data_IF_095380613674
#
_entry.id   IF_095380613674
#
_cell.length_a   1.000
_cell.length_b   1.000
_cell.length_c   1.000
_cell.angle_alpha   90.00
_cell.angle_beta   90.00
_cell.angle_gamma   90.00
#
_symmetry.space_group_name_H-M   'P 1'
#
loop_
_entity.id
_entity.type
_entity.pdbx_description
1 polymer ?
#
# COMPACT_ATOMS: atom_id res chain seq x y z
N UNK A 1 -49.71 63.41 -13.12
CA UNK A 1 -49.45 63.91 -13.94
C UNK A 1 -49.06 63.60 -15.59
N UNK A 2 -49.83 63.31 -16.83
CA UNK A 2 -49.90 63.06 -18.06
C UNK A 2 -47.86 62.87 -18.91
N UNK A 3 -48.12 61.39 -18.95
CA UNK A 3 -48.19 60.84 -20.27
C UNK A 3 -47.30 61.85 -21.08
N UNK A 4 -46.40 60.74 -21.94
CA UNK A 4 -46.38 60.63 -23.39
C UNK A 4 -45.38 60.13 -23.95
N UNK A 5 -45.19 58.69 -24.27
CA UNK A 5 -45.48 58.78 -26.22
C UNK A 5 -44.00 58.74 -26.86
N UNK A 6 -43.24 57.60 -26.81
CA UNK A 6 -43.28 55.99 -27.86
C UNK A 6 -42.64 56.68 -29.47
N UNK A 7 -41.98 56.40 -30.16
CA UNK A 7 -41.93 55.75 -31.52
C UNK A 7 -40.35 56.15 -32.22
N UNK A 8 -39.63 55.48 -33.39
CA UNK A 8 -39.86 54.22 -33.94
C UNK A 8 -39.06 54.11 -34.90
N UNK A 9 -38.12 52.40 -35.09
CA UNK A 9 -37.78 52.34 -36.25
C UNK A 9 -36.58 52.75 -37.16
N UNK A 10 -36.19 52.51 -37.89
CA UNK A 10 -35.49 51.11 -38.82
C UNK A 10 -34.09 51.34 -39.39
N UNK A 11 -33.63 49.92 -39.53
CA UNK A 11 -32.53 49.70 -40.44
C UNK A 11 -31.42 49.92 -40.61
N UNK A 12 -30.24 48.89 -40.76
CA UNK A 12 -29.24 48.58 -41.52
C UNK A 12 -28.17 49.39 -42.29
N UNK A 13 -26.75 49.05 -42.30
CA UNK A 13 -26.18 47.95 -43.09
C UNK A 13 -24.46 48.45 -43.03
N UNK A 14 -23.76 47.30 -42.99
CA UNK A 14 -22.44 46.93 -42.47
C UNK A 14 -21.47 47.19 -43.74
N UNK A 15 -20.39 47.57 -43.18
CA UNK A 15 -19.01 47.53 -43.79
C UNK A 15 -18.03 47.67 -42.75
N UNK A 16 -17.80 46.50 -43.20
CA UNK A 16 -15.76 45.74 -42.32
C UNK A 16 -14.73 46.63 -43.09
N UNK A 17 -13.82 47.47 -42.11
CA UNK A 17 -12.43 47.61 -42.78
C UNK A 17 -11.63 47.00 -41.55
N UNK A 18 -10.90 45.73 -41.82
CA UNK A 18 -9.87 46.05 -40.92
C UNK A 18 -8.45 46.94 -40.70
N UNK A 19 -7.98 47.06 -39.30
CA UNK A 19 -6.95 48.24 -39.57
C UNK A 19 -6.23 47.40 -38.06
N UNK A 20 -5.35 46.24 -38.33
CA UNK A 20 -4.34 46.41 -37.43
C UNK A 20 -3.21 47.35 -37.25
N UNK A 21 -3.36 47.80 -36.54
CA UNK A 21 -2.39 48.79 -35.80
C UNK A 21 -1.51 47.76 -34.94
N UNK A 22 -0.43 47.42 -35.19
CA UNK A 22 0.97 47.14 -34.73
C UNK A 22 1.37 47.94 -33.77
N UNK A 23 1.36 47.83 -32.54
CA UNK A 23 2.24 48.48 -31.30
C UNK A 23 3.42 47.57 -31.35
N UNK A 24 4.39 48.47 -31.75
CA UNK A 24 5.92 48.17 -31.94
C UNK A 24 6.24 47.86 -30.01
N UNK A 25 6.76 47.06 -29.84
CA UNK A 25 7.38 45.96 -28.35
C UNK A 25 8.23 47.15 -28.39
N UNK A 26 8.34 47.74 -26.85
CA UNK A 26 9.37 48.22 -26.39
C UNK A 26 10.47 47.29 -25.77
N UNK A 27 11.44 46.87 -26.36
CA UNK A 27 12.48 45.85 -25.86
C UNK A 27 12.77 46.28 -24.25
N UNK A 28 12.32 46.43 -23.50
CA UNK A 28 12.94 46.71 -22.31
C UNK A 28 12.39 46.67 -21.19
N UNK A 29 11.23 45.73 -21.24
CA UNK A 29 10.54 45.13 -19.98
C UNK A 29 10.88 43.22 -20.00
N UNK A 30 11.61 43.07 -19.10
CA UNK A 30 11.96 41.64 -19.13
C UNK A 30 10.65 40.93 -18.74
N UNK A 31 10.44 39.76 -19.06
CA UNK A 31 9.40 39.38 -18.84
C UNK A 31 8.82 39.07 -17.56
N UNK A 32 7.72 39.24 -16.85
CA UNK A 32 7.61 39.29 -15.51
C UNK A 32 7.30 38.20 -15.20
N UNK A 33 8.30 37.03 -14.25
CA UNK A 33 8.58 35.92 -14.24
C UNK A 33 6.63 35.56 -13.63
N UNK A 34 6.67 34.38 -14.15
CA UNK A 34 5.23 33.60 -13.72
C UNK A 34 5.39 33.04 -12.60
N UNK A 35 4.49 32.78 -12.11
CA UNK A 35 4.60 32.28 -10.47
C UNK A 35 5.39 30.97 -10.32
N UNK A 36 6.24 30.87 -9.77
CA UNK A 36 7.51 30.64 -9.48
C UNK A 36 6.99 28.87 -9.14
N UNK A 37 7.28 27.97 -9.90
CA UNK A 37 7.57 26.53 -9.72
C UNK A 37 7.84 26.04 -8.60
N UNK A 38 7.74 25.48 -7.24
CA UNK A 38 8.28 25.17 -6.18
C UNK A 38 9.45 23.97 -6.63
N UNK A 39 10.68 24.98 -5.76
CA UNK A 39 12.19 24.64 -6.12
C UNK A 39 12.54 23.61 -5.12
N UNK A 40 11.99 22.14 -4.93
CA UNK A 40 12.86 21.36 -4.24
C UNK A 40 14.17 21.45 -4.73
N UNK A 41 15.35 21.32 -4.01
CA UNK A 41 16.75 21.33 -3.70
C UNK A 41 17.38 19.98 -3.65
N UNK A 42 16.88 19.28 -4.81
CA UNK A 42 17.49 17.83 -4.87
C UNK A 42 19.08 17.30 -5.19
N UNK A 43 19.43 16.37 -4.74
CA UNK A 43 21.49 16.23 -4.95
C UNK A 43 21.43 16.21 -6.16
N UNK A 44 22.06 17.24 -7.22
CA UNK A 44 22.15 16.86 -8.66
C UNK A 44 23.17 15.47 -8.86
N UNK A 45 23.99 15.31 -8.00
CA UNK A 45 24.84 13.99 -8.00
C UNK A 45 24.09 12.87 -8.44
N UNK A 46 22.76 12.64 -7.84
CA UNK A 46 21.92 11.28 -7.17
C UNK A 46 21.38 11.00 -8.93
N UNK A 47 20.60 9.86 -9.21
CA UNK A 47 19.95 9.58 -9.82
C UNK A 47 18.71 9.35 -9.15
N UNK A 48 17.30 9.92 -9.48
CA UNK A 48 15.80 10.02 -8.83
C UNK A 48 15.16 8.54 -10.14
N UNK A 49 14.67 7.57 -9.36
CA UNK A 49 13.48 7.48 -9.64
C UNK A 49 11.91 8.34 -9.64
N UNK A 50 10.79 7.84 -9.99
CA UNK A 50 9.60 8.32 -9.71
C UNK A 50 8.66 7.31 -9.34
N UNK A 51 7.54 7.55 -8.41
CA UNK A 51 6.60 6.82 -8.05
C UNK A 51 5.00 8.21 -8.75
N UNK A 52 3.99 7.49 -8.56
CA UNK A 52 2.85 7.99 -8.37
C UNK A 52 1.71 7.37 -7.31
N UNK A 53 0.93 8.99 -6.68
CA UNK A 53 -0.19 8.00 -5.85
C UNK A 53 -1.71 8.28 -6.48
N UNK A 54 -2.79 7.74 -6.06
CA UNK A 54 -3.92 7.71 -5.97
C UNK A 54 -4.62 9.17 -6.47
N UNK A 55 -4.01 10.36 -6.30
CA UNK A 55 -4.12 11.40 -6.53
C UNK A 55 -3.34 11.94 -7.54
N UNK A 56 -2.70 11.15 -8.73
CA UNK A 56 -1.56 11.90 -9.69
C UNK A 56 -0.70 12.62 -9.33
N UNK A 57 -0.37 12.69 -8.25
CA UNK A 57 0.86 13.20 -7.50
C UNK A 57 1.93 12.09 -7.82
N UNK A 58 3.20 12.60 -8.69
CA UNK A 58 4.76 12.17 -8.70
C UNK A 58 5.21 13.03 -7.73
N UNK A 59 6.27 11.96 -7.33
CA UNK A 59 7.23 11.92 -6.43
C UNK A 59 8.03 11.41 -7.15
N UNK A 60 9.55 12.16 -6.83
CA UNK A 60 10.64 11.51 -6.59
C UNK A 60 11.41 10.16 -5.66
N UNK A 61 11.63 9.46 -6.23
CA UNK A 61 12.23 7.98 -5.14
C UNK A 61 13.57 8.14 -5.44
N UNK A 62 14.32 7.85 -4.21
CA UNK A 62 15.56 7.23 -4.28
C UNK A 62 16.18 6.46 -3.54
N UNK A 63 17.08 5.04 -3.78
CA UNK A 63 17.73 4.03 -3.51
C UNK A 63 18.53 4.50 -2.34
N UNK A 64 18.78 4.24 -1.03
CA UNK A 64 19.54 4.41 0.00
C UNK A 64 19.70 2.88 0.77
N UNK A 65 21.39 2.42 0.73
CA UNK A 65 21.22 1.18 0.69
C UNK A 65 20.29 0.27 -0.10
N UNK A 66 19.83 -0.68 0.79
CA UNK A 66 18.82 -1.46 0.45
C UNK A 66 17.54 -1.21 0.03
N UNK A 67 17.41 0.21 0.72
CA UNK A 67 15.68 0.80 1.17
C UNK A 67 15.47 1.55 -0.44
N UNK A 68 14.36 1.75 -0.64
CA UNK A 68 14.21 2.80 -1.73
C UNK A 68 12.98 3.61 -0.99
N UNK A 69 13.34 4.76 -0.73
CA UNK A 69 12.29 5.92 0.21
C UNK A 69 12.50 6.94 -1.14
N UNK A 70 10.90 7.09 -0.71
CA UNK A 70 10.47 9.05 -1.39
C UNK A 70 11.65 9.81 -0.90
N UNK A 71 11.67 10.76 -1.77
CA UNK A 71 12.44 11.79 -2.13
C UNK A 71 11.84 13.12 -1.39
N UNK A 72 10.51 12.86 -1.28
CA UNK A 72 9.28 14.17 -1.47
C UNK A 72 8.62 13.48 -0.12
N UNK A 73 7.55 14.77 0.30
CA UNK A 73 6.78 14.12 1.70
C UNK A 73 5.76 13.95 0.84
N UNK A 74 4.87 13.11 1.34
CA UNK A 74 3.18 12.42 0.79
C UNK A 74 2.31 13.70 0.59
N UNK A 75 1.83 14.08 -0.16
CA UNK A 75 0.91 15.41 -0.53
C UNK A 75 -0.74 14.21 -0.84
N UNK A 76 -0.56 13.41 -1.15
CA UNK A 76 -1.97 12.72 -1.17
C UNK A 76 -3.28 12.95 -0.42
N UNK A 77 -4.54 13.63 -0.93
CA UNK A 77 -5.81 13.61 -0.04
C UNK A 77 -6.57 12.73 -0.29
N UNK A 78 -6.67 11.34 -1.29
CA UNK A 78 -7.21 10.11 -0.58
C UNK A 78 -6.35 9.04 -0.18
N UNK A 79 -7.10 8.00 0.20
CA UNK A 79 -6.80 6.70 0.46
C UNK A 79 -6.45 5.88 -0.70
N UNK A 80 -5.98 5.19 -0.92
CA UNK A 80 -5.51 3.74 -1.79
C UNK A 80 -6.88 3.62 -2.24
N UNK A 81 -7.89 3.56 -1.85
CA UNK A 81 -9.30 2.86 -2.02
C UNK A 81 -9.92 3.84 -2.89
N UNK A 82 -9.94 5.04 -2.94
CA UNK A 82 -9.94 6.66 -3.71
C UNK A 82 -10.77 7.21 -2.56
N UNK A 83 -11.06 7.06 -1.48
CA UNK A 83 -12.00 7.51 -0.76
C UNK A 83 -10.79 8.76 0.35
N UNK A 84 -11.94 9.85 -0.23
CA UNK A 84 -10.90 11.20 0.64
C UNK A 84 -10.91 10.91 1.85
N UNK A 85 -9.44 11.33 2.56
CA UNK A 85 -9.04 11.82 4.21
C UNK A 85 -9.16 12.96 4.72
N UNK A 86 -10.26 13.10 5.51
CA UNK A 86 -10.79 14.73 5.92
C UNK A 86 -9.68 16.01 6.17
N UNK A 87 -9.73 17.07 5.45
CA UNK A 87 -8.90 17.66 5.26
C UNK A 87 -9.57 18.71 6.55
N UNK A 88 -9.00 18.93 7.52
CA UNK A 88 -9.39 19.41 9.22
C UNK A 88 -8.54 20.66 9.44
N UNK A 89 -8.91 21.88 8.78
CA UNK A 89 -8.11 23.27 9.43
C UNK A 89 -8.69 23.90 11.59
N UNK A 90 -9.67 23.02 11.79
CA UNK A 90 -10.21 23.82 13.12
C UNK A 90 -9.49 22.76 13.70
N UNK A 91 -9.41 23.58 15.05
CA UNK A 91 -8.75 23.20 16.09
C UNK A 91 -9.37 22.27 16.70
N UNK A 92 -10.48 22.60 17.31
CA UNK A 92 -11.11 21.70 18.06
C UNK A 92 -12.01 20.89 17.75
N UNK A 93 -11.74 20.93 16.23
CA UNK A 93 -12.10 19.21 15.38
C UNK A 93 -11.32 18.36 15.61
N UNK A 94 -10.12 18.52 14.81
CA UNK A 94 -8.69 18.30 15.03
C UNK A 94 -8.38 17.41 16.08
N UNK A 95 -8.46 17.81 17.42
CA UNK A 95 -8.55 17.21 18.90
C UNK A 95 -9.08 16.16 19.15
N UNK A 96 -10.82 16.09 18.35
CA UNK A 96 -11.67 15.15 18.75
C UNK A 96 -11.52 14.18 17.93
N UNK A 97 -10.38 14.05 16.95
CA UNK A 97 -10.33 13.03 15.70
C UNK A 97 -10.22 11.60 16.46
N UNK A 98 -10.30 10.36 16.46
CA UNK A 98 -9.66 9.06 16.34
C UNK A 98 -9.93 8.66 14.48
N UNK A 99 -10.07 9.85 13.69
CA UNK A 99 -10.30 8.88 12.06
C UNK A 99 -8.77 10.23 11.77
N UNK A 100 -8.74 9.65 10.08
CA UNK A 100 -7.93 10.04 9.85
C UNK A 100 -8.16 11.90 9.54
N UNK A 101 -7.03 12.31 9.47
CA UNK A 101 -7.29 13.28 8.48
C UNK A 101 -5.75 14.36 8.56
N UNK A 102 -5.89 15.70 8.01
CA UNK A 102 -4.57 15.95 6.95
C UNK A 102 -5.37 17.59 6.82
N UNK A 103 -3.97 18.39 7.12
CA UNK A 103 -3.91 19.99 6.94
C UNK A 103 -2.36 20.05 5.72
N UNK A 104 -2.69 21.52 5.67
CA UNK A 104 -1.04 22.13 5.14
C UNK A 104 -1.04 22.66 6.32
N UNK A 105 0.90 22.94 6.46
CA UNK A 105 1.21 24.12 7.36
C UNK A 105 0.54 25.62 7.44
N UNK A 106 0.00 25.94 8.62
CA UNK A 106 -0.71 26.82 8.87
C UNK A 106 -2.06 27.35 7.88
N UNK A 107 -2.55 25.71 7.72
CA UNK A 107 -3.52 25.77 6.71
C UNK A 107 -3.74 26.62 5.11
N UNK A 108 -2.46 26.23 4.67
CA UNK A 108 -1.91 27.33 3.17
C UNK A 108 -2.24 26.16 2.33
N UNK A 109 -2.99 26.45 1.12
CA UNK A 109 -2.73 24.97 0.28
C UNK A 109 -1.71 24.99 -0.56
N UNK A 110 -0.59 26.86 -1.00
CA UNK A 110 0.40 26.95 -1.27
C UNK A 110 1.28 25.27 -0.83
N UNK A 111 1.30 25.33 0.33
CA UNK A 111 2.47 24.43 0.84
C UNK A 111 2.64 23.22 0.09
N UNK A 112 1.65 22.38 -0.23
CA UNK A 112 0.80 21.44 -1.08
C UNK A 112 2.69 20.89 -1.27
N UNK A 113 3.07 22.11 -2.94
CA UNK A 113 3.51 20.93 -3.70
C UNK A 113 5.13 20.77 -3.42
N UNK A 114 5.24 22.08 -2.27
CA UNK A 114 7.27 22.58 -1.91
C UNK A 114 6.99 20.95 -0.61
N UNK A 115 6.23 21.00 0.10
CA UNK A 115 6.29 20.64 1.71
C UNK A 115 5.66 18.87 1.94
N UNK A 116 4.02 19.00 1.32
CA UNK A 116 3.56 18.03 1.09
C UNK A 116 2.11 18.12 2.14
N UNK A 117 2.11 17.21 2.96
CA UNK A 117 0.63 17.73 3.81
C UNK A 117 1.21 16.74 5.15
N UNK A 118 0.29 17.59 6.06
CA UNK A 118 0.74 17.18 7.88
C UNK A 118 -0.52 16.27 7.68
N UNK A 119 -0.35 14.56 8.04
CA UNK A 119 -0.95 13.68 8.43
C UNK A 119 -1.10 12.99 10.08
N UNK A 120 -2.33 13.54 10.84
CA UNK A 120 -2.44 12.59 11.89
C UNK A 120 -2.25 11.06 12.15
N UNK A 121 -1.64 10.75 12.98
CA UNK A 121 -1.21 9.06 13.07
C UNK A 121 -2.63 7.81 12.36
N UNK A 122 -3.63 8.39 12.99
CA UNK A 122 -4.94 7.65 12.19
C UNK A 122 -4.95 7.87 10.74
N UNK A 123 -4.61 8.75 9.83
CA UNK A 123 -4.45 8.45 8.70
C UNK A 123 -3.15 7.75 8.11
N UNK A 124 -2.01 8.36 8.98
CA UNK A 124 -1.07 7.21 8.46
C UNK A 124 -1.10 5.47 8.39
N UNK A 125 -1.90 4.89 9.66
CA UNK A 125 -2.47 3.99 9.49
C UNK A 125 -3.71 3.08 9.71
N UNK A 126 -4.46 4.24 9.16
CA UNK A 126 -5.55 3.46 8.14
C UNK A 126 -5.82 2.24 7.24
N UNK A 127 -6.83 1.56 7.55
CA UNK A 127 -6.70 0.19 6.39
C UNK A 127 -7.09 0.31 5.73
N UNK A 128 -7.64 1.74 4.58
CA UNK A 128 -7.60 1.96 3.32
C UNK A 128 -6.48 2.33 2.71
N UNK A 129 -5.32 2.50 3.79
CA UNK A 129 -3.72 2.90 3.26
C UNK A 129 -3.49 3.66 2.60
N UNK A 130 -2.91 5.09 3.21
CA UNK A 130 -2.32 6.01 2.64
C UNK A 130 -1.48 6.12 1.52
N UNK A 131 -0.69 5.17 1.73
CA UNK A 131 0.67 5.14 0.48
C UNK A 131 0.00 4.19 -0.72
N UNK A 132 0.88 4.67 -1.47
CA UNK A 132 0.52 4.21 -2.94
C UNK A 132 0.73 2.79 -2.88
N UNK A 133 -0.21 2.14 -3.88
CA UNK A 133 0.01 0.63 -4.34
C UNK A 133 1.70 0.47 -4.69
N UNK A 134 2.57 -0.51 -3.80
CA UNK A 134 3.74 -0.74 -3.86
C UNK A 134 4.71 -0.10 -3.27
N UNK A 135 3.85 0.71 -1.99
CA UNK A 135 4.45 1.04 -1.00
C UNK A 135 4.03 0.98 0.21
N UNK A 136 4.53 1.56 1.24
CA UNK A 136 3.76 1.62 2.77
C UNK A 136 4.66 3.01 3.63
N UNK A 137 4.01 2.90 4.80
CA UNK A 137 4.72 4.11 5.88
C UNK A 137 5.67 3.35 6.26
N UNK A 138 7.01 3.50 6.61
CA UNK A 138 7.79 2.98 7.34
C UNK A 138 8.22 2.66 8.62
N UNK A 139 8.00 1.62 9.34
CA UNK A 139 8.42 0.97 10.41
C UNK A 139 9.33 1.88 11.55
N UNK A 140 9.40 1.53 12.42
CA UNK A 140 10.55 1.82 13.54
C UNK A 140 11.89 0.99 12.60
N UNK A 141 11.86 -0.11 12.36
CA UNK A 141 13.14 -0.28 12.12
C UNK A 141 13.38 -0.41 11.25
N UNK A 142 12.84 0.12 9.81
CA UNK A 142 13.13 0.35 8.66
C UNK A 142 13.53 1.91 8.29
N UNK A 143 13.26 2.64 9.50
CA UNK A 143 13.72 3.92 10.01
C UNK A 143 15.44 3.55 10.72
N UNK A 144 15.25 2.64 11.23
CA UNK A 144 16.98 2.84 12.12
C UNK A 144 17.59 2.14 11.14
N UNK A 145 17.11 1.34 9.93
CA UNK A 145 18.19 0.57 9.05
C UNK A 145 18.19 1.92 7.68
N UNK A 146 17.68 2.64 7.87
CA UNK A 146 17.91 3.71 6.85
C UNK A 146 18.93 4.64 7.65
N UNK A 147 19.40 4.49 9.17
CA UNK A 147 19.55 5.86 9.76
C UNK A 147 21.49 4.90 9.97
N UNK A 148 21.35 3.80 10.37
CA UNK A 148 22.36 3.17 10.55
C UNK A 148 23.33 2.98 9.37
N UNK A 149 22.82 2.60 7.72
CA UNK A 149 23.47 3.00 6.58
C UNK A 149 23.50 4.53 6.48
N UNK A 150 23.24 5.37 6.77
CA UNK A 150 23.77 6.85 6.63
C UNK A 150 24.67 7.05 7.82
N UNK A 151 25.23 6.15 8.87
CA UNK A 151 26.21 6.26 9.79
C UNK A 151 25.83 6.60 11.18
N UNK A 152 24.83 6.08 11.01
CA UNK A 152 24.50 5.81 13.02
C UNK A 152 23.61 7.76 13.10
N UNK A 153 23.13 7.97 13.85
CA UNK A 153 21.77 8.50 14.53
C UNK A 153 22.68 9.96 14.29
N UNK A 154 24.04 10.16 15.38
CA UNK A 154 24.67 11.30 15.85
C UNK A 154 25.11 12.00 13.75
N UNK A 155 25.06 11.53 12.81
CA UNK A 155 25.44 12.12 11.60
C UNK A 155 23.97 11.75 10.21
N UNK A 156 23.08 10.84 10.63
CA UNK A 156 22.22 10.69 9.75
C UNK A 156 21.55 11.89 9.12
N UNK A 157 21.20 12.81 10.12
CA UNK A 157 20.22 14.02 9.67
C UNK A 157 21.12 14.83 9.08
N UNK A 158 22.09 15.08 8.66
CA UNK A 158 23.12 16.20 7.88
C UNK A 158 22.97 15.61 6.45
N UNK A 159 23.03 13.74 6.67
CA UNK A 159 22.99 13.45 5.10
C UNK A 159 21.39 13.65 4.58
N UNK A 160 20.53 13.66 5.25
CA UNK A 160 19.08 13.50 5.20
C UNK A 160 18.06 15.02 4.73
N UNK A 161 18.96 16.11 5.21
CA UNK A 161 18.40 17.13 5.00
C UNK A 161 18.43 17.39 3.90
N UNK A 162 17.88 18.41 2.76
CA UNK A 162 17.95 19.41 1.92
C UNK A 162 19.24 20.24 1.81
N UNK A 163 20.23 20.67 1.56
CA UNK A 163 21.38 22.01 1.67
C UNK A 163 20.91 22.94 1.49
N UNK A 164 21.19 24.02 1.92
CA UNK A 164 21.49 25.36 1.50
C UNK A 164 20.05 25.80 2.56
N UNK A 165 19.72 26.87 2.30
CA UNK A 165 18.79 27.54 3.25
C UNK A 165 17.09 28.24 2.33
N UNK A 166 16.79 27.73 1.70
CA UNK A 166 15.58 27.97 1.05
C UNK A 166 14.12 27.35 2.12
N UNK A 167 14.52 26.14 2.59
CA UNK A 167 13.57 25.27 3.10
C UNK A 167 13.94 25.18 4.65
N UNK A 168 15.50 25.76 5.00
CA UNK A 168 15.68 25.83 6.39
C UNK A 168 16.20 26.73 6.57
N UNK A 169 16.07 27.38 7.68
CA UNK A 169 16.46 28.29 8.59
C UNK A 169 18.24 28.18 8.93
N UNK A 170 18.84 28.97 8.98
CA UNK A 170 20.11 28.95 9.38
C UNK A 170 20.21 28.47 10.83
N UNK A 171 21.71 27.47 11.12
CA UNK A 171 22.61 26.82 10.55
C UNK A 171 22.18 25.95 9.26
N UNK A 172 21.18 25.59 9.40
CA UNK A 172 21.27 23.91 8.40
C UNK A 172 22.40 22.97 8.85
N UNK A 173 22.79 23.06 9.79
CA UNK A 173 23.98 22.23 10.44
C UNK A 173 24.60 20.85 9.04
N UNK A 174 25.44 20.94 9.20
CA UNK A 174 26.06 19.82 8.63
C UNK A 174 25.02 19.14 7.39
N UNK A 175 24.13 20.10 6.68
CA UNK A 175 23.31 19.21 5.45
C UNK A 175 23.88 19.53 4.07
N UNK A 176 24.14 17.96 3.56
CA UNK A 176 24.79 17.54 2.50
C UNK A 176 23.87 17.18 1.66
N UNK A 177 22.16 16.49 2.04
CA UNK A 177 21.80 15.87 1.00
C UNK A 177 22.11 14.64 0.35
N UNK A 178 23.48 13.95 0.71
CA UNK A 178 24.13 13.08 0.60
C UNK A 178 23.50 11.97 0.10
N UNK A 179 22.77 11.37 1.19
CA UNK A 179 21.54 10.39 0.94
C UNK A 179 20.33 10.56 -0.71
N UNK A 180 20.36 11.96 -0.76
CA UNK A 180 19.18 12.25 -1.32
C UNK A 180 17.87 11.74 -1.08
N UNK A 181 17.54 12.43 0.38
CA UNK A 181 16.44 11.76 1.04
C UNK A 181 15.79 12.98 1.12
N UNK A 182 16.22 14.20 1.25
CA UNK A 182 16.03 15.43 0.80
C UNK A 182 14.86 15.81 1.51
N UNK A 183 15.19 16.25 2.96
CA UNK A 183 14.39 16.45 3.93
C UNK A 183 14.04 18.04 3.99
N UNK A 184 12.63 18.55 4.36
CA UNK A 184 12.21 19.96 4.21
C UNK A 184 11.75 20.24 5.44
N UNK A 185 12.25 21.44 6.15
CA UNK A 185 11.89 21.87 7.40
C UNK A 185 10.06 22.67 7.48
N UNK A 186 9.13 21.65 7.15
CA UNK A 186 7.98 21.87 7.73
C UNK A 186 7.44 22.23 8.64
N UNK A 187 7.80 21.83 9.55
CA UNK A 187 7.59 21.60 10.49
C UNK A 187 6.55 20.40 11.36
N UNK A 188 5.20 21.23 11.83
CA UNK A 188 4.33 20.00 12.53
C UNK A 188 3.15 21.44 12.91
N UNK A 189 1.92 20.61 13.27
CA UNK A 189 0.90 20.67 14.04
C UNK A 189 0.69 19.95 15.19
N UNK A 190 0.57 20.97 16.28
CA UNK A 190 0.88 20.59 17.48
C UNK A 190 -0.34 19.59 17.94
N UNK A 191 -0.55 18.79 18.16
CA UNK A 191 -1.87 18.10 18.71
C UNK A 191 -2.39 18.34 20.15
N UNK A 192 -1.75 19.32 20.77
CA UNK A 192 -2.29 19.25 21.98
C UNK A 192 -2.47 21.18 22.03
N UNK A 193 -1.77 22.31 21.47
CA UNK A 193 -1.71 23.52 22.02
C UNK A 193 -2.96 24.14 20.45
N UNK A 194 -2.42 23.20 19.17
CA UNK A 194 -2.97 22.99 17.99
C UNK A 194 -2.70 24.22 17.29
N UNK A 195 -1.15 24.55 17.55
CA UNK A 195 -0.61 25.68 16.96
C UNK A 195 0.20 25.26 15.92
N UNK A 196 0.45 25.59 14.54
CA UNK A 196 1.63 25.22 13.76
C UNK A 196 3.02 25.59 14.22
N UNK A 197 3.85 24.82 14.16
CA UNK A 197 5.18 25.34 15.35
C UNK A 197 6.21 24.85 14.10
N UNK A 198 7.80 25.33 14.62
CA UNK A 198 9.23 24.36 14.23
C UNK A 198 9.12 24.60 12.50
N UNK A 199 8.39 25.38 11.95
CA UNK A 199 8.67 25.75 10.23
C UNK A 199 10.23 26.24 10.14
N UNK A 200 11.01 25.57 9.21
CA UNK A 200 11.97 26.12 9.16
C UNK A 200 13.55 25.33 9.98
N UNK A 201 12.64 24.82 10.94
CA UNK A 201 13.79 24.30 12.07
C UNK A 201 13.89 23.25 12.26
N UNK A 202 12.30 22.42 11.82
CA UNK A 202 12.49 20.88 12.26
C UNK A 202 11.71 20.57 11.15
N UNK A 203 12.03 19.16 10.58
CA UNK A 203 10.54 17.91 10.00
C UNK A 203 10.73 16.96 10.71
N UNK A 204 9.28 16.59 11.42
CA UNK A 204 9.10 15.05 12.01
C UNK A 204 8.29 14.14 10.76
N UNK A 205 8.24 12.80 11.09
CA UNK A 205 8.14 11.99 10.54
C UNK A 205 7.06 10.80 10.82
N UNK A 206 6.27 10.41 10.79
CA UNK A 206 5.73 9.51 11.51
C UNK A 206 6.20 7.80 10.82
N UNK A 207 6.54 7.63 11.84
CA UNK A 207 6.93 5.80 11.94
C UNK A 207 5.40 5.25 11.87
N UNK A 208 5.22 4.09 11.50
CA UNK A 208 3.75 3.00 11.48
C UNK A 208 3.63 2.16 12.94
N UNK A 209 5.12 2.28 13.50
CA UNK A 209 5.22 1.65 14.68
C UNK A 209 4.65 2.24 15.86
N UNK A 210 3.60 2.03 16.59
CA UNK A 210 2.51 2.18 17.29
C UNK A 210 4.00 2.25 18.79
N UNK A 211 3.67 3.47 19.72
CA UNK A 211 4.36 3.02 21.34
C UNK A 211 3.50 2.80 21.59
N UNK A 212 2.24 3.56 22.04
CA UNK A 212 1.19 2.72 23.52
C UNK A 212 -0.36 3.24 22.49
N UNK A 213 -1.40 3.02 23.20
CA UNK A 213 -2.60 3.46 23.21
C UNK A 213 -2.71 4.91 22.64
N UNK A 214 -2.40 6.12 22.90
CA UNK A 214 -2.36 7.20 22.78
C UNK A 214 -1.08 7.96 21.75
N UNK A 215 0.30 7.38 21.72
CA UNK A 215 1.50 7.30 21.48
C UNK A 215 1.54 6.88 20.18
N UNK A 216 2.66 7.53 18.95
CA UNK A 216 3.04 6.82 17.82
C UNK A 216 4.90 7.36 18.04
N UNK A 217 5.47 6.33 17.14
CA UNK A 217 7.00 6.39 17.48
C UNK A 217 6.79 7.53 15.79
N UNK A 218 7.76 8.25 16.41
CA UNK A 218 8.34 9.49 15.13
C UNK A 218 9.58 9.33 15.02
N UNK A 219 10.20 9.95 13.51
CA UNK A 219 11.59 10.26 13.04
C UNK A 219 11.66 11.63 13.03
N UNK A 220 12.84 12.34 13.84
CA UNK A 220 12.80 13.64 13.28
C UNK A 220 14.60 14.39 12.56
N UNK A 221 14.96 15.39 12.16
CA UNK A 221 15.88 15.96 11.56
C UNK A 221 15.48 17.29 12.08
N UNK A 222 16.49 18.25 11.97
CA UNK A 222 17.07 19.09 12.54
C UNK A 222 17.50 20.45 12.02
N UNK A 223 17.27 21.78 12.23
CA UNK A 223 18.06 22.77 11.18
C UNK A 223 19.58 23.28 11.76
N UNK A 224 19.38 22.92 13.51
CA UNK A 224 20.88 23.18 14.20
C UNK A 224 21.41 21.67 15.04
N UNK A 225 20.75 20.52 13.88
CA UNK A 225 21.98 19.02 14.54
C UNK A 225 21.84 18.23 13.11
N UNK A 226 22.47 17.91 13.25
CA UNK A 226 24.10 16.67 12.61
C UNK A 226 22.74 15.09 12.86
N UNK A 227 21.95 15.23 13.54
CA UNK A 227 21.57 13.95 13.72
C UNK A 227 20.27 13.76 13.14
N UNK A 228 19.67 12.48 13.28
CA UNK A 228 18.67 12.34 12.99
C UNK A 228 17.70 11.81 14.86
N UNK A 229 16.92 12.25 15.22
CA UNK A 229 16.04 11.89 16.56
C UNK A 229 15.25 10.43 16.07
N UNK A 230 15.74 9.12 16.22
CA UNK A 230 15.40 8.46 15.68
C UNK A 230 14.32 7.71 17.31
N UNK A 231 13.33 6.88 16.99
CA UNK A 231 12.51 6.48 18.15
C UNK A 231 11.78 7.48 19.21
N UNK A 232 10.92 8.99 19.09
CA UNK A 232 10.80 8.72 20.05
C UNK A 232 9.36 9.37 19.56
N UNK A 233 8.46 9.24 20.71
CA UNK A 233 7.05 9.16 20.86
C UNK A 233 6.12 10.89 20.80
N UNK A 234 5.33 10.49 20.59
CA UNK A 234 3.92 11.57 20.54
C UNK A 234 3.03 11.54 19.78
N UNK A 235 1.74 12.11 20.89
CA UNK A 235 0.40 11.75 20.73
C UNK A 235 -0.04 11.60 19.25
N UNK A 236 -1.23 10.63 18.84
CA UNK A 236 -1.37 10.51 17.58
C UNK A 236 -2.06 11.30 16.97
N UNK A 237 -2.46 12.46 17.63
CA UNK A 237 -3.33 13.59 16.95
C UNK A 237 -2.38 14.54 16.58
N UNK A 238 -0.92 15.08 16.45
CA UNK A 238 -0.13 15.40 16.17
C UNK A 238 -0.28 15.20 14.48
N UNK A 239 0.21 16.56 13.61
CA UNK A 239 0.09 16.12 12.33
C UNK A 239 1.62 16.32 11.67
N UNK A 240 2.22 15.41 11.13
CA UNK A 240 3.72 15.11 11.17
C UNK A 240 3.81 14.66 9.35
N UNK A 241 4.41 15.04 9.20
CA UNK A 241 4.80 14.51 7.97
C UNK A 241 4.59 13.05 7.05
N UNK A 242 4.59 12.55 6.25
CA UNK A 242 4.39 10.89 6.41
C UNK A 242 5.75 10.90 4.71
N UNK A 243 7.10 10.07 5.03
CA UNK A 243 7.49 9.39 3.51
C UNK A 243 7.36 8.04 3.61
N UNK A 244 6.88 7.62 1.99
CA UNK A 244 7.02 6.13 2.41
C UNK A 244 8.66 5.95 1.57
N UNK A 245 8.12 4.34 1.71
CA UNK A 245 9.35 3.42 1.49
C UNK A 245 8.79 2.32 0.45
N UNK A 246 9.45 1.98 -0.31
CA UNK A 246 8.84 0.30 -1.42
C UNK A 246 8.49 -0.53 -0.79
N UNK A 247 7.89 -0.97 -0.66
CA UNK A 247 7.73 -2.20 -1.01
C UNK A 247 8.71 -3.51 -1.20
N UNK A 248 9.24 -4.24 0.09
CA UNK A 248 10.32 -5.03 -0.19
C UNK A 248 9.32 -6.73 0.22
N UNK A 249 9.34 -7.39 -0.65
CA UNK A 249 8.43 -8.40 -0.38
C UNK A 249 9.14 -9.33 0.51
N UNK A 250 10.36 -9.42 0.47
CA UNK A 250 10.92 -10.02 1.37
C UNK A 250 11.34 -9.30 3.23
N UNK A 251 10.99 -8.50 3.35
CA UNK A 251 11.28 -7.43 4.32
C UNK A 251 10.20 -6.65 5.08
N UNK A 252 9.29 -6.62 4.03
CA UNK A 252 7.50 -5.94 4.68
C UNK A 252 6.84 -6.80 5.39
N UNK A 253 6.52 -6.89 6.47
CA UNK A 253 5.13 -7.95 6.96
C UNK A 253 4.18 -7.56 6.98
N UNK A 254 3.52 -6.58 6.60
CA UNK A 254 2.27 -5.68 6.70
C UNK A 254 1.79 -5.96 5.07
N UNK A 255 2.11 -7.07 4.53
CA UNK A 255 1.26 -6.74 3.24
C UNK A 255 1.31 -8.41 3.03
N UNK A 256 1.12 -9.17 4.36
CA UNK A 256 0.72 -10.68 4.41
C UNK A 256 -0.17 -10.51 5.55
N UNK A 257 -1.38 -12.08 5.11
CA UNK A 257 -1.94 -12.58 6.32
C UNK A 257 -3.06 -11.23 6.67
N UNK A 258 -3.78 -10.45 5.71
CA UNK A 258 -4.71 -9.60 6.54
C UNK A 258 -6.00 -10.22 5.95
N UNK A 259 -7.02 -10.43 7.05
CA UNK A 259 -8.11 -10.73 6.65
C UNK A 259 -9.07 -9.94 5.66
N UNK A 260 -9.44 -10.98 4.62
CA UNK A 260 -10.70 -10.47 3.67
C UNK A 260 -12.28 -10.92 4.20
N UNK A 261 -13.16 -10.50 3.54
CA UNK A 261 -14.70 -10.30 3.99
C UNK A 261 -14.68 -11.86 3.32
N UNK A 262 -15.15 -12.75 4.44
CA UNK A 262 -15.74 -14.28 3.96
C UNK A 262 -16.54 -14.33 3.04
N UNK A 263 -16.18 -15.65 2.46
CA UNK A 263 -17.14 -15.79 1.28
C UNK A 263 -17.98 -16.98 1.74
N UNK A 264 -19.41 -17.71 0.46
CA UNK A 264 -19.96 -18.80 1.37
C UNK A 264 -20.38 -19.27 -0.62
N UNK A 265 -20.46 -20.81 -0.05
CA UNK A 265 -20.87 -21.36 -1.22
C UNK A 265 -22.33 -21.72 -1.73
N UNK A 266 -22.55 -22.67 -2.57
CA UNK A 266 -24.07 -22.84 -2.65
C UNK A 266 -24.86 -23.57 -1.19
N UNK A 267 -23.81 -24.41 -1.02
CA UNK A 267 -24.41 -25.46 0.37
C UNK A 267 -24.58 -24.42 2.01
N UNK A 268 -24.33 -23.19 1.77
CA UNK A 268 -24.22 -22.41 2.94
C UNK A 268 -22.81 -22.71 3.80
N UNK A 269 -21.45 -23.51 3.35
CA UNK A 269 -20.12 -23.30 3.82
C UNK A 269 -19.69 -21.65 4.17
N UNK A 270 -19.21 -21.20 4.80
CA UNK A 270 -18.31 -19.77 4.97
C UNK A 270 -16.99 -20.57 5.06
N UNK A 271 -16.25 -19.51 4.36
CA UNK A 271 -14.80 -19.71 3.97
C UNK A 271 -14.31 -18.74 4.46
N UNK A 272 -13.07 -18.30 5.57
CA UNK A 272 -12.42 -17.16 5.47
C UNK A 272 -11.25 -17.51 4.42
N UNK A 273 -10.98 -15.63 4.21
CA UNK A 273 -10.15 -14.97 3.63
C UNK A 273 -9.28 -14.51 3.56
N UNK A 274 -8.30 -14.06 2.93
CA UNK A 274 -6.82 -13.44 3.48
C UNK A 274 -6.30 -12.77 2.33
N UNK A 275 -5.86 -11.54 2.11
CA UNK A 275 -5.45 -10.85 1.45
C UNK A 275 -3.54 -11.05 1.46
N UNK A 276 -2.53 -11.65 0.80
CA UNK A 276 -1.51 -11.76 0.55
C UNK A 276 -0.44 -11.12 -0.73
N UNK A 277 -0.12 -9.96 -0.40
CA UNK A 277 0.03 -9.46 -1.64
C UNK A 277 -0.83 -8.25 -1.94
N UNK A 278 -1.27 -8.63 -3.36
CA UNK A 278 -2.09 -8.11 -4.11
C UNK A 278 -3.47 -9.01 -4.37
N UNK A 279 -3.22 -10.60 -3.87
CA UNK A 279 -4.11 -11.51 -4.40
C UNK A 279 -4.54 -12.03 -2.89
N UNK A 280 -6.09 -12.03 -3.68
CA UNK A 280 -6.96 -12.45 -2.29
C UNK A 280 -7.09 -14.22 -2.30
N UNK A 281 -7.26 -15.23 -1.22
CA UNK A 281 -7.10 -16.45 -1.27
C UNK A 281 -7.83 -16.86 -0.23
N UNK A 282 -8.54 -17.85 -0.67
CA UNK A 282 -8.85 -18.71 0.66
C UNK A 282 -7.95 -19.21 1.87
N UNK A 283 -8.49 -19.43 2.75
CA UNK A 283 -7.90 -19.60 4.31
C UNK A 283 -8.11 -20.83 4.63
N UNK A 284 -9.18 -21.43 3.74
CA UNK A 284 -9.63 -23.07 3.97
C UNK A 284 -9.59 -23.66 2.71
N UNK A 285 -10.00 -24.84 3.41
CA UNK A 285 -9.88 -25.80 2.61
C UNK A 285 -11.62 -25.88 1.91
N UNK A 286 -11.65 -26.02 0.30
CA UNK A 286 -13.28 -26.37 -0.05
C UNK A 286 -13.87 -27.14 0.53
N UNK A 287 -15.00 -26.98 1.16
CA UNK A 287 -15.45 -28.20 1.09
C UNK A 287 -16.88 -28.28 0.21
N UNK A 288 -17.24 -27.65 -0.80
CA UNK A 288 -17.94 -27.26 -1.66
C UNK A 288 -18.14 -28.85 -2.71
N UNK A 289 -19.55 -29.36 -2.41
CA UNK A 289 -20.18 -30.54 -3.21
C UNK A 289 -20.80 -30.03 -4.23
N UNK A 290 -21.53 -28.72 -4.66
CA UNK A 290 -22.08 -28.47 -5.35
C UNK A 290 -21.59 -26.76 -6.16
N UNK A 291 -21.07 -27.04 -7.31
CA UNK A 291 -21.10 -25.70 -8.22
C UNK A 291 -21.56 -24.54 -7.81
N UNK A 292 -21.89 -23.54 -7.99
CA UNK A 292 -22.24 -22.13 -7.54
C UNK A 292 -23.91 -22.22 -8.25
N UNK A 293 -24.17 -23.04 -9.60
CA UNK A 293 -25.40 -22.93 -10.23
C UNK A 293 -26.41 -24.18 -9.47
N UNK A 294 -25.90 -24.66 -8.31
CA UNK A 294 -26.50 -26.26 -7.49
C UNK A 294 -26.28 -27.08 -8.53
N UNK A 295 -25.43 -27.26 -9.43
CA UNK A 295 -24.78 -28.93 -10.04
C UNK A 295 -23.88 -29.64 -9.14
N UNK A 296 -24.14 -30.73 -8.58
CA UNK A 296 -23.54 -31.83 -8.05
C UNK A 296 -22.32 -32.20 -8.59
N UNK A 297 -21.25 -31.94 -7.90
CA UNK A 297 -19.76 -32.32 -8.08
C UNK A 297 -19.33 -34.04 -7.93
N UNK A 298 -19.48 -35.14 -8.61
CA UNK A 298 -19.25 -36.57 -7.90
C UNK A 298 -18.04 -37.09 -7.38
N UNK A 299 -17.03 -36.25 -8.21
CA UNK A 299 -15.56 -36.42 -7.63
C UNK A 299 -14.97 -35.80 -6.39
N UNK A 300 -15.65 -35.67 -5.91
CA UNK A 300 -15.14 -34.49 -4.20
C UNK A 300 -15.58 -35.19 -2.86
N UNK A 301 -14.28 -35.84 -2.47
CA UNK A 301 -14.34 -36.57 -1.58
C UNK A 301 -13.73 -36.07 -0.18
N UNK A 302 -14.42 -36.64 0.74
CA UNK A 302 -14.03 -36.61 2.15
C UNK A 302 -13.18 -37.26 2.59
N UNK A 303 -12.16 -37.42 3.29
CA UNK A 303 -10.59 -38.27 3.43
C UNK A 303 -11.44 -39.37 4.19
N UNK A 304 -10.78 -40.74 4.10
CA UNK A 304 -11.44 -41.55 3.97
C UNK A 304 -13.17 -42.31 4.01
N UNK A 305 -13.43 -41.19 3.32
CA UNK A 305 -15.47 -41.43 2.94
C UNK A 305 -16.00 -41.29 4.35
N UNK A 306 -15.04 -40.76 5.30
CA UNK A 306 -15.85 -40.05 6.66
C UNK A 306 -16.22 -38.38 7.21
N UNK A 307 -17.26 -37.94 7.14
CA UNK A 307 -17.76 -37.09 6.65
C UNK A 307 -16.82 -35.61 8.80
N UNK A 308 -16.80 -36.92 9.58
CA UNK A 308 -16.01 -35.93 10.66
C UNK A 308 -14.79 -35.34 10.20
N UNK A 309 -13.99 -35.56 9.18
CA UNK A 309 -12.95 -34.50 8.80
C UNK A 309 -13.48 -34.03 7.83
N UNK A 310 -14.49 -33.31 7.32
CA UNK A 310 -15.35 -32.24 5.91
C UNK A 310 -14.83 -31.02 6.73
N UNK A 311 -15.15 -30.38 7.80
CA UNK A 311 -14.90 -29.41 8.71
C UNK A 311 -13.42 -28.84 9.28
N UNK A 312 -12.55 -29.78 9.09
CA UNK A 312 -11.24 -29.46 9.75
C UNK A 312 -10.19 -29.73 8.41
N UNK A 313 -10.52 -30.52 7.19
CA UNK A 313 -9.64 -30.35 6.20
C UNK A 313 -10.07 -30.54 4.85
N UNK A 314 -11.39 -30.35 4.66
CA UNK A 314 -12.23 -29.56 3.49
C UNK A 314 -12.53 -31.30 2.79
N UNK A 315 -12.73 -31.32 1.11
CA UNK A 315 -13.15 -32.18 0.48
C UNK A 315 -11.27 -32.20 -0.32
N UNK A 316 -11.34 -33.32 -1.15
CA UNK A 316 -9.90 -34.25 -1.68
C UNK A 316 -10.90 -34.36 -3.08
N UNK A 317 -10.66 -33.51 -4.30
CA UNK A 317 -11.26 -33.25 -5.63
C UNK A 317 -10.04 -33.83 -6.38
N UNK A 318 -10.90 -34.28 -7.56
CA UNK A 318 -9.99 -34.97 -8.93
C UNK A 318 -9.44 -33.89 -9.48
N UNK A 319 -8.82 -33.52 -10.39
CA UNK A 319 -8.14 -32.40 -11.05
C UNK A 319 -9.26 -31.69 -12.32
N UNK A 320 -10.31 -32.39 -12.97
CA UNK A 320 -11.27 -32.00 -13.18
C UNK A 320 -12.64 -31.74 -12.45
N UNK A 321 -12.62 -31.76 -11.44
CA UNK A 321 -14.02 -31.78 -10.31
C UNK A 321 -13.40 -30.48 -9.96
N UNK A 322 -11.73 -30.14 -9.33
CA UNK A 322 -11.30 -28.93 -8.69
C UNK A 322 -11.52 -28.02 -9.61
N UNK A 323 -11.48 -27.75 -10.98
CA UNK A 323 -12.16 -26.89 -11.80
C UNK A 323 -13.21 -26.08 -12.55
N UNK A 324 -14.02 -26.76 -11.20
CA UNK A 324 -15.45 -26.58 -11.44
C UNK A 324 -15.67 -24.92 -10.62
N UNK A 325 -17.01 -24.39 -11.40
CA UNK A 325 -17.24 -22.97 -10.39
C UNK A 325 -18.08 -23.14 -9.75
N UNK A 326 -17.29 -23.38 -8.09
CA UNK A 326 -18.11 -23.54 -6.89
C UNK A 326 -18.32 -22.37 -6.54
N UNK A 327 -17.18 -21.23 -6.65
CA UNK A 327 -18.15 -19.70 -5.93
C UNK A 327 -17.71 -18.73 -6.93
N UNK A 328 -18.98 -17.77 -7.14
CA UNK A 328 -19.09 -16.98 -7.99
C UNK A 328 -17.74 -15.48 -8.10
N UNK A 329 -16.80 -16.13 -9.27
CA UNK A 329 -16.40 -14.66 -8.57
C UNK A 329 -14.86 -15.20 -8.16
N UNK A 330 -14.48 -16.51 -8.33
CA UNK A 330 -13.29 -17.07 -7.56
C UNK A 330 -13.06 -18.55 -8.60
N UNK A 331 -11.30 -18.63 -8.44
CA UNK A 331 -11.43 -20.14 -9.43
C UNK A 331 -10.06 -20.79 -8.58
N UNK A 332 -9.38 -22.36 -9.66
CA UNK A 332 -8.71 -22.26 -8.68
C UNK A 332 -7.71 -21.79 -9.42
N UNK A 333 -6.40 -21.54 -8.92
CA UNK A 333 -4.79 -20.93 -9.09
C UNK A 333 -4.14 -21.37 -10.02
N UNK A 334 -4.16 -21.13 -11.07
CA UNK A 334 -2.88 -21.63 -11.67
C UNK A 334 -1.59 -21.46 -11.47
N UNK A 335 -0.64 -22.17 -11.94
CA UNK A 335 0.60 -21.86 -11.69
C UNK A 335 1.46 -20.89 -11.60
N UNK A 336 1.08 -19.59 -12.16
CA UNK A 336 1.67 -18.46 -12.58
C UNK A 336 1.33 -17.75 -10.83
N UNK A 337 -0.46 -17.41 -10.22
CA UNK A 337 -0.69 -16.90 -9.41
C UNK A 337 -0.16 -17.83 -8.11
N UNK A 338 0.05 -18.97 -7.68
CA UNK A 338 1.08 -19.23 -6.87
C UNK A 338 2.35 -19.17 -7.14
N UNK A 339 3.35 -18.67 -8.02
CA UNK A 339 4.36 -17.75 -8.29
C UNK A 339 4.33 -16.86 -7.59
N UNK A 340 3.24 -16.16 -7.94
CA UNK A 340 2.71 -14.82 -7.43
C UNK A 340 2.97 -14.84 -5.64
N UNK A 341 2.30 -15.60 -5.30
CA UNK A 341 2.14 -15.89 -3.75
C UNK A 341 3.69 -16.43 -3.39
N UNK A 342 4.38 -16.92 -3.82
CA UNK A 342 5.65 -17.70 -2.92
C UNK A 342 6.48 -16.17 -3.22
N UNK A 343 6.58 -15.71 -4.26
CA UNK A 343 7.53 -14.07 -4.87
C UNK A 343 7.27 -13.33 -3.46
N UNK A 344 5.58 -12.99 -3.49
CA UNK A 344 5.56 -12.26 -2.22
C UNK A 344 5.74 -12.85 -1.11
N UNK A 345 5.47 -14.12 -0.22
CA UNK A 345 6.09 -14.43 0.50
C UNK A 345 7.61 -14.74 0.94
N UNK A 346 8.42 -15.11 -0.42
CA UNK A 346 9.90 -14.97 -0.15
C UNK A 346 10.34 -16.05 0.69
N UNK A 347 11.38 -15.93 1.79
CA UNK A 347 11.74 -17.02 2.31
C UNK A 347 10.62 -17.74 3.21
N UNK A 348 11.01 -19.31 3.23
CA UNK A 348 10.59 -20.34 4.06
C UNK A 348 8.68 -19.80 4.26
N UNK A 349 8.72 -19.73 2.94
CA UNK A 349 6.68 -20.40 2.14
C UNK A 349 6.67 -21.10 3.11
N UNK A 350 6.67 -22.71 3.12
CA UNK A 350 6.12 -23.52 3.81
C UNK A 350 5.55 -23.28 5.44
N UNK A 351 6.76 -22.53 5.68
CA UNK A 351 6.49 -21.88 7.05
C UNK A 351 5.14 -21.23 7.46
N UNK A 352 5.05 -19.98 6.41
CA UNK A 352 4.31 -19.04 6.83
C UNK A 352 2.82 -19.69 6.45
N UNK A 353 2.78 -20.59 5.29
CA UNK A 353 1.46 -20.72 4.76
C UNK A 353 0.62 -21.94 5.61
N UNK A 354 1.24 -22.47 6.97
CA UNK A 354 0.31 -23.59 7.77
C UNK A 354 -0.32 -22.98 8.92
N UNK A 355 -1.05 -23.36 9.69
CA UNK A 355 -2.06 -23.13 10.20
C UNK A 355 -1.07 -22.17 11.33
N UNK A 356 -1.20 -20.76 11.58
CA UNK A 356 -0.63 -20.17 12.69
C UNK A 356 0.05 -19.49 12.30
N UNK A 357 0.96 -20.04 11.11
CA UNK A 357 1.81 -19.14 9.99
C UNK A 357 1.21 -18.05 9.72
N UNK A 358 2.45 -16.44 9.55
CA UNK A 358 2.21 -15.26 9.41
C UNK A 358 1.45 -14.84 7.91
N UNK A 359 1.63 -16.03 7.21
CA UNK A 359 0.62 -15.38 5.89
C UNK A 359 -0.81 -15.40 5.88
N UNK A 360 -1.36 -16.12 7.20
CA UNK A 360 -2.90 -16.37 7.65
C UNK A 360 -3.68 -17.27 6.35
N UNK A 361 -2.94 -17.97 5.42
CA UNK A 361 -3.36 -18.83 4.60
C UNK A 361 -4.26 -20.16 4.92
N UNK A 362 -3.54 -20.75 6.50
CA UNK A 362 -4.16 -21.40 7.45
C UNK A 362 -4.03 -23.14 6.84
N UNK A 363 -2.90 -23.54 6.06
CA UNK A 363 -2.98 -24.53 5.20
C UNK A 363 -2.93 -25.57 6.51
N UNK A 364 -4.04 -26.52 6.18
CA UNK A 364 -4.43 -27.89 7.13
C UNK A 364 -3.65 -28.87 6.21
N UNK A 365 -2.95 -29.67 6.60
CA UNK A 365 -2.48 -30.79 6.25
C UNK A 365 -3.31 -32.12 6.19
N UNK A 366 -4.15 -31.92 4.93
CA UNK A 366 -4.94 -32.90 4.40
C UNK A 366 -4.99 -34.15 3.92
N UNK A 367 -3.74 -34.56 4.05
CA UNK A 367 -3.20 -35.83 2.68
C UNK A 367 -3.69 -35.57 1.36
N UNK A 368 -3.90 -36.87 0.92
CA UNK A 368 -4.57 -36.76 -0.83
C UNK A 368 -5.02 -38.58 -0.74
N UNK A 369 -5.68 -38.20 -1.82
CA UNK A 369 -6.65 -39.55 -2.23
C UNK A 369 -5.75 -40.07 -3.67
N UNK A 370 -5.89 -41.42 -4.10
CA UNK A 370 -5.16 -41.99 -4.78
C UNK A 370 -6.22 -42.32 -6.02
N UNK A 371 -6.11 -42.44 -7.36
CA UNK A 371 -7.06 -42.99 -8.30
C UNK A 371 -7.86 -44.23 -7.82
N UNK A 372 -7.15 -45.13 -7.44
CA UNK A 372 -7.92 -46.32 -6.80
C UNK A 372 -9.16 -46.21 -5.52
N UNK A 373 -8.96 -45.00 -5.05
CA UNK A 373 -9.57 -44.66 -3.35
C UNK A 373 -9.20 -44.92 -2.22
N UNK A 374 -7.42 -45.37 -2.00
CA UNK A 374 -7.18 -45.38 -1.28
C UNK A 374 -6.70 -43.93 -0.35
N UNK A 375 -6.50 -43.52 0.52
CA UNK A 375 -6.23 -42.34 1.04
C UNK A 375 -5.25 -42.36 2.13
N UNK A 376 -3.87 -41.24 2.29
CA UNK A 376 -2.47 -41.50 2.07
C UNK A 376 -2.28 -40.39 3.01
N UNK A 377 -1.10 -40.23 3.95
CA UNK A 377 -0.81 -39.15 4.33
C UNK A 377 -1.13 -38.04 5.60
N UNK A 378 -2.67 -37.93 5.93
CA UNK A 378 -3.12 -37.31 6.51
C UNK A 378 -2.37 -36.52 7.60
N UNK A 379 -1.94 -35.43 8.29
CA UNK A 379 -1.19 -34.38 8.63
C UNK A 379 0.62 -35.10 8.70
N UNK A 380 0.58 -35.73 7.53
CA UNK A 380 2.06 -35.68 6.85
C UNK A 380 1.96 -34.56 6.23
N UNK A 381 1.06 -34.50 4.90
CA UNK A 381 1.68 -33.51 4.01
C UNK A 381 0.17 -33.28 2.91
N UNK A 382 0.20 -32.29 2.70
CA UNK A 382 -0.92 -31.91 1.76
C UNK A 382 -0.95 -31.15 0.65
N UNK A 383 -1.44 -31.80 -0.57
CA UNK A 383 -1.50 -31.26 -2.02
C UNK A 383 -2.27 -30.85 -2.79
N UNK A 384 -1.95 -29.26 -3.14
CA UNK A 384 -3.01 -28.24 -3.47
C UNK A 384 -2.87 -28.40 -5.12
N UNK A 385 -4.05 -28.29 -5.67
CA UNK A 385 -4.21 -28.03 -7.15
C UNK A 385 -3.93 -27.09 -7.37
N UNK A 386 -3.26 -26.92 -8.81
CA UNK A 386 -3.04 -25.82 -9.68
C UNK A 386 -4.38 -25.97 -10.75
N UNK A 387 -4.58 -24.90 -11.51
CA UNK A 387 -5.90 -24.95 -12.87
C UNK A 387 -4.89 -25.20 -14.16
N UNK A 388 -3.40 -25.31 -14.20
CA UNK A 388 -2.42 -25.74 -15.24
C UNK A 388 -1.74 -27.29 -15.36
N UNK A 389 -2.19 -27.51 -16.26
CA UNK A 389 -1.94 -28.65 -16.91
C UNK A 389 -0.29 -29.28 -17.29
N UNK A 390 -0.12 -30.62 -16.40
CA UNK A 390 1.70 -30.43 -16.87
C UNK A 390 1.81 -31.63 -18.41
N UNK A 391 1.29 -32.59 -18.20
CA UNK A 391 0.66 -33.70 -19.71
C UNK A 391 -1.00 -33.69 -19.83
N UNK A 392 -1.29 -34.25 -20.30
CA UNK A 392 -2.48 -34.81 -20.97
C UNK A 392 -3.33 -35.30 -19.48
N UNK A 393 -2.71 -35.96 -19.04
CA UNK A 393 -2.67 -36.96 -17.37
C UNK A 393 -2.03 -36.48 -16.32
N UNK A 394 -1.77 -35.78 -16.39
CA UNK A 394 -0.86 -34.64 -15.03
C UNK A 394 -0.92 -33.70 -15.01
N UNK A 395 -1.12 -32.90 -13.76
CA UNK A 395 -1.54 -31.64 -13.62
C UNK A 395 -0.45 -31.14 -12.37
N UNK A 396 0.01 -29.50 -12.70
CA UNK A 396 0.76 -29.08 -11.38
C UNK A 396 0.16 -29.09 -10.41
N UNK A 397 0.50 -29.68 -8.87
CA UNK A 397 0.24 -29.55 -7.95
C UNK A 397 1.28 -28.71 -6.85
N UNK A 398 1.13 -28.20 -5.49
CA UNK A 398 1.90 -27.88 -4.46
C UNK A 398 1.79 -28.79 -3.57
N UNK A 399 3.00 -28.90 -3.13
CA UNK A 399 3.37 -30.10 -2.07
C UNK A 399 3.42 -29.22 -0.68
N UNK A 400 3.18 -29.53 0.84
CA UNK A 400 3.16 -28.64 1.80
C UNK A 400 3.42 -29.51 2.76
N UNK A 401 4.60 -30.16 3.59
CA UNK A 401 4.76 -30.42 4.29
C UNK A 401 4.92 -30.55 6.08
N UNK A 402 4.74 -31.51 7.19
CA UNK A 402 4.13 -30.98 8.24
C UNK A 402 5.44 -30.62 8.85
N UNK A 403 6.41 -31.32 8.77
CA UNK A 403 7.93 -31.47 9.38
C UNK A 403 8.62 -30.80 9.33
N UNK A 404 8.49 -29.80 7.82
CA UNK A 404 9.70 -29.04 7.32
C UNK A 404 9.21 -27.79 7.03
N UNK A 405 9.94 -27.02 6.19
CA UNK A 405 9.29 -25.77 5.44
C UNK A 405 9.51 -25.79 3.73
N UNK A 406 9.30 -27.21 3.68
CA UNK A 406 9.42 -27.36 2.07
C UNK A 406 8.29 -26.67 1.58
N UNK A 407 8.01 -26.07 0.41
CA UNK A 407 7.03 -25.87 -0.76
C UNK A 407 7.58 -26.12 -2.17
N UNK A 408 7.07 -27.34 -2.51
CA UNK A 408 7.28 -27.78 -3.82
C UNK A 408 6.17 -28.03 -4.69
N UNK A 409 6.75 -27.68 -5.97
CA UNK A 409 6.01 -28.29 -7.22
C UNK A 409 6.43 -29.55 -7.62
N UNK A 410 5.41 -29.85 -8.15
CA UNK A 410 5.41 -31.35 -8.98
C UNK A 410 4.12 -31.77 -9.99
N UNK A 411 4.38 -33.07 -10.85
CA UNK A 411 3.52 -33.41 -11.48
C UNK A 411 2.35 -34.36 -10.46
N UNK A 412 0.82 -34.79 -10.67
CA UNK A 412 0.41 -35.19 -10.24
C UNK A 412 -1.03 -35.82 -10.84
N UNK A 413 -1.16 -37.12 -10.99
CA UNK A 413 -1.77 -37.67 -11.97
C UNK A 413 -3.63 -37.16 -11.43
N UNK A 414 -4.08 -36.73 -12.86
CA UNK A 414 -4.92 -36.20 -12.79
C UNK A 414 -6.84 -36.61 -12.33
N UNK A 415 -6.28 -37.70 -11.93
CA UNK A 415 -7.44 -39.14 -10.70
C UNK A 415 -7.14 -38.65 -9.42
N UNK A 416 -5.97 -38.33 -9.18
CA UNK A 416 -5.48 -38.32 -7.40
C UNK A 416 -6.97 -37.11 -6.54
N UNK A 417 -7.15 -37.24 -5.69
CA UNK A 417 -8.00 -36.21 -4.65
C UNK A 417 -7.11 -35.55 -4.24
N UNK A 418 -7.13 -34.11 -4.48
CA UNK A 418 -5.98 -33.35 -3.63
C UNK A 418 -7.14 -31.98 -3.18
N UNK A 419 -6.73 -31.86 -2.31
CA UNK A 419 -7.28 -30.44 -1.96
C UNK A 419 -6.65 -28.67 -3.03
N UNK A 420 -8.38 -28.26 -2.33
CA UNK A 420 -8.71 -27.06 -3.48
C UNK A 420 -8.00 -25.44 -1.91
N UNK A 421 -7.66 -24.67 -3.00
CA UNK A 421 -7.66 -23.34 -2.20
C UNK A 421 -7.87 -22.13 -3.68
N UNK A 422 -9.02 -21.82 -3.46
CA UNK A 422 -9.38 -20.93 -4.52
C UNK A 422 -8.68 -19.10 -4.23
N UNK A 423 -8.31 -18.54 -5.38
CA UNK A 423 -8.25 -16.88 -5.44
C UNK A 423 -9.37 -16.51 -5.92
N UNK A 424 -9.55 -15.03 -5.93
CA UNK A 424 -10.38 -14.23 -6.11
C UNK A 424 -9.98 -13.89 -7.29
N UNK A 425 -11.07 -13.66 -8.67
CA UNK A 425 -10.56 -13.20 -9.84
C UNK A 425 -10.40 -11.45 -9.83
#
# INVERSE_FOLDING_TARGET
MKKKILSILFFTVIISITGFVSCKEDPTVEPVPEPTESVIVFNPNLSYGTMTDQDGNVYRTITIGTQTWMAENLKTTKYRNGETIQNVTGNTQWLSLNTGAYCWFNNDPVDKETYGALYNWYAATDNRNIAPTGWHIPSNDEWLTLINYLGEENIAGGKMKETGSIHWAGPNEAATNQSGFTALGVGERDGINLDFQYRFTCCRFWSLTEYDNINAWFNAVFNYATYCNHSNYIEKQFGLSVRCIKDDPETDPQIIGIPDTPITDFEGNIYNTVKIGDQIWMAENLKAKFTSDGTSVSEAYVYNDNESYLDEYGRLYTWDAAKKPFIEGWHLPSEAEWNILENTLGSDVGAKLKVGGSSGFEAKIAGYRYPLGDYADLNVWTVFWTSTAYTSDHSFVLNLFSDNNNFEHSGCENLNGNSVRLIKD
#
